data_IF_384782030125
#
_entry.id   IF_384782030125
#
_cell.length_a   1.000
_cell.length_b   1.000
_cell.length_c   1.000
_cell.angle_alpha   90.00
_cell.angle_beta   90.00
_cell.angle_gamma   90.00
#
_symmetry.space_group_name_H-M   'P 1'
#
loop_
_entity.id
_entity.type
_entity.pdbx_description
1 polymer ?
#
# COMPACT_ATOMS: atom_id res chain seq x y z
N UNK A 1 -0.56 -6.31 -20.84
CA UNK A 1 -0.76 -6.10 -19.93
C UNK A 1 0.64 -5.74 -19.02
N UNK A 2 1.62 -6.86 -18.80
CA UNK A 2 2.92 -6.76 -18.51
C UNK A 2 3.66 -5.54 -18.93
N UNK A 3 3.58 -5.25 -20.41
CA UNK A 3 4.47 -4.43 -20.98
C UNK A 3 4.08 -3.28 -20.75
N UNK A 4 2.78 -2.59 -20.39
CA UNK A 4 2.00 -2.09 -19.97
C UNK A 4 2.72 -1.06 -18.29
N UNK A 5 2.77 -2.30 -17.32
CA UNK A 5 3.47 -1.94 -16.26
C UNK A 5 4.63 -2.00 -16.45
N UNK A 6 5.58 -2.51 -17.49
CA UNK A 6 7.07 -2.48 -17.12
C UNK A 6 7.31 -0.91 -17.93
N UNK A 7 6.38 -0.15 -18.91
CA UNK A 7 6.54 0.62 -19.57
C UNK A 7 6.10 1.58 -18.62
N UNK A 8 5.25 1.61 -17.44
CA UNK A 8 4.65 2.85 -16.94
C UNK A 8 6.21 3.60 -16.22
N UNK A 9 5.72 4.93 -16.26
CA UNK A 9 7.19 5.75 -16.10
C UNK A 9 6.85 6.28 -14.71
N UNK A 10 5.61 6.17 -13.97
CA UNK A 10 5.30 6.34 -12.51
C UNK A 10 5.95 5.23 -12.01
N UNK A 11 5.68 3.71 -12.13
CA UNK A 11 6.36 2.98 -11.18
C UNK A 11 7.79 2.66 -11.70
N UNK A 12 8.08 2.58 -13.10
CA UNK A 12 9.64 3.07 -13.30
C UNK A 12 10.67 3.81 -12.20
N UNK A 13 10.05 5.52 -12.37
CA UNK A 13 10.84 6.23 -11.69
C UNK A 13 10.91 5.77 -10.42
N UNK A 14 9.79 5.50 -9.65
CA UNK A 14 9.62 5.14 -8.24
C UNK A 14 10.66 3.69 -8.22
N UNK A 15 10.86 2.78 -8.69
CA UNK A 15 11.81 1.71 -8.47
C UNK A 15 13.25 2.09 -8.73
N UNK A 16 13.70 2.97 -9.80
CA UNK A 16 14.76 3.29 -9.74
C UNK A 16 15.17 4.71 -8.67
N UNK A 17 14.48 5.28 -8.39
CA UNK A 17 14.78 5.76 -7.14
C UNK A 17 14.78 5.57 -5.69
N UNK A 18 14.07 4.08 -4.93
CA UNK A 18 14.02 3.34 -4.31
C UNK A 18 15.19 2.61 -4.49
N UNK A 19 16.09 2.06 -5.85
CA UNK A 19 16.97 1.14 -5.93
C UNK A 19 16.13 -0.56 -5.97
N UNK A 20 14.56 -0.35 -5.94
CA UNK A 20 14.11 -1.70 -5.68
C UNK A 20 14.97 -2.83 -6.97
N UNK A 21 14.92 -3.81 -6.39
CA UNK A 21 15.43 -5.41 -7.14
C UNK A 21 15.32 -6.77 -6.77
N UNK A 22 15.04 -7.40 -7.28
CA UNK A 22 14.69 -8.85 -6.70
C UNK A 22 15.95 -9.64 -6.79
N UNK A 23 17.04 -8.90 -7.47
CA UNK A 23 18.28 -9.66 -7.37
C UNK A 23 18.99 -10.21 -6.39
N UNK A 24 17.92 -10.12 -5.30
CA UNK A 24 19.02 -10.57 -3.77
C UNK A 24 17.89 -11.74 -3.19
N UNK A 25 16.98 -11.80 -4.38
CA UNK A 25 15.73 -12.94 -3.67
C UNK A 25 15.54 -13.55 -5.43
N UNK A 26 16.13 -14.23 -5.99
CA UNK A 26 16.22 -15.10 -7.32
C UNK A 26 15.67 -16.44 -6.83
N UNK A 27 15.63 -17.05 -5.50
CA UNK A 27 14.80 -18.68 -5.27
C UNK A 27 13.63 -18.09 -4.75
N UNK A 28 13.01 -17.38 -4.25
CA UNK A 28 12.04 -16.73 -4.05
C UNK A 28 11.30 -16.62 -5.36
N UNK A 29 11.34 -16.10 -6.38
CA UNK A 29 11.50 -15.35 -7.83
C UNK A 29 11.18 -16.93 -8.64
N UNK A 30 12.04 -17.67 -8.27
CA UNK A 30 12.22 -18.92 -8.84
C UNK A 30 11.32 -19.87 -8.74
N UNK A 31 10.81 -19.93 -7.27
CA UNK A 31 9.57 -20.86 -6.44
C UNK A 31 8.13 -20.22 -6.86
N UNK A 32 8.05 -19.11 -7.40
CA UNK A 32 7.05 -18.29 -7.56
C UNK A 32 6.48 -18.57 -8.96
N UNK A 33 7.62 -18.57 -9.78
CA UNK A 33 7.42 -18.80 -10.96
C UNK A 33 6.80 -20.24 -11.47
N UNK A 34 7.56 -21.14 -10.76
CA UNK A 34 7.28 -23.00 -10.86
C UNK A 34 5.50 -22.56 -10.57
N UNK A 35 5.82 -22.48 -9.33
CA UNK A 35 4.28 -22.10 -8.51
C UNK A 35 2.65 -21.84 -9.66
N UNK A 36 3.40 -20.37 -10.36
CA UNK A 36 2.17 -20.18 -11.55
C UNK A 36 2.14 -21.17 -12.73
N UNK A 37 3.46 -21.68 -13.09
CA UNK A 37 3.40 -22.69 -14.43
C UNK A 37 2.47 -23.99 -13.33
N UNK A 38 2.41 -24.33 -12.64
CA UNK A 38 1.89 -25.64 -12.26
C UNK A 38 0.72 -25.41 -12.08
N UNK A 39 0.19 -24.37 -11.88
CA UNK A 39 -1.36 -23.65 -11.52
C UNK A 39 -2.35 -23.82 -12.64
N UNK A 40 -3.68 -24.44 -12.83
CA UNK A 40 -4.37 -25.18 -13.39
C UNK A 40 -5.17 -24.02 -14.29
N UNK A 41 -5.24 -22.93 -13.55
CA UNK A 41 -5.71 -21.64 -14.32
C UNK A 41 -4.90 -21.04 -15.31
N UNK A 42 -3.37 -21.52 -14.96
CA UNK A 42 -1.91 -20.66 -15.80
C UNK A 42 -2.77 -21.70 -17.01
N UNK A 43 -1.99 -22.85 -16.80
CA UNK A 43 -2.32 -23.95 -17.86
C UNK A 43 -3.44 -23.95 -18.73
N UNK A 44 -4.74 -23.10 -17.82
CA UNK A 44 -5.82 -23.30 -18.88
C UNK A 44 -5.82 -22.09 -19.85
N UNK A 45 -5.05 -20.98 -19.39
CA UNK A 45 -5.06 -19.58 -20.07
C UNK A 45 -3.71 -20.04 -21.03
N UNK A 46 -2.86 -20.76 -20.92
CA UNK A 46 -1.93 -21.17 -22.24
C UNK A 46 -2.35 -22.28 -22.77
N UNK A 47 -3.30 -22.72 -22.72
CA UNK A 47 -4.04 -23.88 -23.58
C UNK A 47 -5.04 -23.65 -24.53
N UNK A 48 -4.64 -21.78 -24.32
CA UNK A 48 -5.99 -21.17 -25.29
C UNK A 48 -5.42 -20.64 -26.61
N UNK A 49 -6.29 -21.31 -27.66
CA UNK A 49 -5.83 -20.78 -28.87
C UNK A 49 -5.97 -19.94 -29.15
N UNK A 50 -6.65 -18.66 -28.82
CA UNK A 50 -6.67 -16.99 -28.54
C UNK A 50 -6.17 -16.29 -27.51
N UNK A 51 -5.99 -15.34 -27.26
CA UNK A 51 -5.92 -14.32 -26.12
C UNK A 51 -6.34 -13.16 -26.34
N UNK A 52 -7.14 -12.56 -25.17
CA UNK A 52 -7.45 -11.06 -25.40
C UNK A 52 -6.83 -10.51 -24.44
N UNK A 53 -6.94 -9.09 -24.24
CA UNK A 53 -6.24 -8.16 -23.50
C UNK A 53 -7.09 -8.33 -22.50
N UNK A 54 -8.52 -8.72 -21.79
CA UNK A 54 -8.84 -9.03 -20.47
C UNK A 54 -8.18 -10.19 -20.28
N UNK A 55 -8.42 -11.09 -20.91
CA UNK A 55 -7.72 -12.64 -20.62
C UNK A 55 -6.40 -12.38 -19.71
N UNK A 56 -5.36 -11.62 -20.60
CA UNK A 56 -4.21 -11.23 -20.00
C UNK A 56 -4.15 -10.53 -19.22
N UNK A 57 -4.96 -9.71 -18.40
CA UNK A 57 -5.34 -8.84 -17.33
C UNK A 57 -5.78 -9.54 -16.25
N UNK A 58 -6.91 -10.89 -16.39
CA UNK A 58 -7.15 -11.84 -15.59
C UNK A 58 -6.32 -12.89 -14.90
N UNK A 59 -5.46 -13.30 -16.22
CA UNK A 59 -4.30 -14.37 -15.21
C UNK A 59 -3.63 -13.50 -14.63
N UNK A 60 -3.18 -12.42 -15.11
CA UNK A 60 -2.38 -11.72 -13.88
C UNK A 60 -3.18 -11.44 -12.65
N UNK A 61 -4.12 -10.94 -12.59
CA UNK A 61 -5.43 -10.53 -11.48
C UNK A 61 -5.43 -11.53 -10.29
N UNK A 62 -5.08 -12.85 -11.30
CA UNK A 62 -5.16 -14.31 -10.51
C UNK A 62 -3.89 -15.01 -9.76
N UNK A 63 -3.14 -14.59 -10.79
CA UNK A 63 -1.50 -14.65 -10.37
C UNK A 63 -1.07 -13.87 -8.88
N UNK A 64 -1.66 -12.58 -9.06
CA UNK A 64 -1.30 -11.66 -8.15
C UNK A 64 -2.57 -12.21 -6.63
N UNK A 65 -3.56 -12.74 -6.96
CA UNK A 65 -4.59 -13.10 -5.63
C UNK A 65 -4.29 -14.29 -4.97
N UNK A 66 -4.08 -14.81 -6.36
CA UNK A 66 -3.84 -16.98 -5.51
C UNK A 66 -2.15 -17.08 -5.32
N UNK A 67 -1.37 -16.29 -5.55
CA UNK A 67 0.18 -16.49 -5.48
C UNK A 67 0.75 -16.04 -4.66
N UNK A 68 0.36 -14.38 -4.71
CA UNK A 68 1.01 -13.55 -4.15
C UNK A 68 0.56 -12.90 -2.68
N UNK A 69 -0.92 -12.75 -2.61
CA UNK A 69 -1.67 -12.23 -1.33
C UNK A 69 -1.58 -13.24 -0.30
N UNK A 70 -1.69 -14.56 -0.22
CA UNK A 70 -1.39 -14.92 0.89
C UNK A 70 0.09 -15.99 0.61
N UNK A 71 1.14 -14.64 0.52
CA UNK A 71 2.50 -16.20 0.29
C UNK A 71 2.88 -15.89 1.24
N UNK A 72 3.22 -16.55 2.25
CA UNK A 72 4.20 -16.52 3.43
C UNK A 72 5.02 -15.73 3.18
N UNK A 73 5.73 -17.00 2.47
CA UNK A 73 7.36 -16.59 2.40
C UNK A 73 7.62 -14.69 1.87
N UNK A 74 6.96 -14.43 1.09
CA UNK A 74 7.08 -12.91 0.92
C UNK A 74 6.55 -12.24 1.94
N UNK A 75 5.68 -12.81 2.67
CA UNK A 75 5.18 -11.32 3.77
C UNK A 75 6.64 -11.60 4.94
N UNK A 76 6.88 -13.13 5.22
CA UNK A 76 8.56 -12.82 5.92
C UNK A 76 9.80 -12.24 5.05
N UNK A 77 9.18 -11.80 3.91
CA UNK A 77 10.67 -11.24 3.19
C UNK A 77 10.43 -9.89 3.28
N UNK A 78 8.95 -9.35 3.47
CA UNK A 78 8.55 -8.07 3.83
C UNK A 78 8.77 -7.53 4.89
N UNK A 79 8.74 -8.34 5.93
CA UNK A 79 9.09 -7.87 7.32
C UNK A 79 10.41 -7.86 7.35
N UNK A 80 11.07 -8.19 7.25
CA UNK A 80 12.36 -8.49 7.11
C UNK A 80 12.73 -6.87 6.91
N UNK A 81 12.38 -6.63 5.56
CA UNK A 81 12.66 -5.00 5.12
C UNK A 81 12.56 -4.03 6.32
N UNK A 82 10.97 -4.56 6.35
CA UNK A 82 10.17 -3.14 7.57
C UNK A 82 9.06 -3.94 7.74
N UNK A 83 8.91 -3.92 9.51
CA UNK A 83 8.07 -4.44 10.19
C UNK A 83 6.74 -4.19 9.98
N UNK A 84 6.28 -2.87 9.68
CA UNK A 84 5.50 -2.44 9.49
C UNK A 84 4.41 -2.80 8.05
N UNK A 85 5.06 -3.90 7.28
CA UNK A 85 4.73 -4.52 6.52
C UNK A 85 3.43 -5.66 7.28
N UNK A 86 3.80 -6.47 8.39
CA UNK A 86 2.74 -7.03 8.89
C UNK A 86 1.22 -6.64 8.88
N UNK A 87 1.34 -5.17 8.65
CA UNK A 87 0.25 -4.35 8.97
C UNK A 87 -0.62 -3.88 7.80
N UNK A 88 0.26 -3.19 7.38
CA UNK A 88 0.25 -2.52 5.68
C UNK A 88 -0.04 -3.51 4.21
N UNK A 89 0.27 -4.21 4.62
CA UNK A 89 0.24 -6.06 3.22
C UNK A 89 -1.64 -5.92 2.65
N UNK A 90 -2.46 -5.95 3.26
CA UNK A 90 -3.27 -6.33 3.13
C UNK A 90 -4.07 -5.03 2.95
N UNK A 91 -3.52 -3.59 2.92
CA UNK A 91 -4.31 -2.84 2.31
C UNK A 91 -3.74 -2.31 0.55
N UNK A 92 -2.18 -2.57 0.68
CA UNK A 92 -1.47 -2.37 -0.65
C UNK A 92 -1.95 -3.68 -1.38
N UNK A 93 -2.30 -4.50 -0.96
CA UNK A 93 -2.74 -5.86 -1.95
C UNK A 93 -4.22 -5.57 -2.52
N UNK A 94 -4.66 -4.91 -1.85
CA UNK A 94 -6.25 -4.03 -2.29
C UNK A 94 -6.13 -3.13 -3.35
N UNK A 95 -4.96 -2.15 -3.22
CA UNK A 95 -4.61 -1.30 -4.11
C UNK A 95 -3.93 -2.01 -5.03
N UNK A 96 -2.68 -2.94 -5.30
CA UNK A 96 -2.33 -3.45 -6.32
C UNK A 96 -3.82 -4.17 -7.24
N UNK A 97 -4.61 -5.19 -6.63
CA UNK A 97 -5.42 -5.90 -7.47
C UNK A 97 -6.60 -4.68 -7.83
N UNK A 98 -6.72 -3.38 -7.43
CA UNK A 98 -7.56 -2.04 -7.87
C UNK A 98 -7.01 -2.22 -9.12
N UNK A 99 -5.64 -1.61 -9.35
CA UNK A 99 -4.47 -0.80 -9.94
C UNK A 99 -4.73 -1.68 -11.50
N UNK A 100 -4.52 -3.27 -11.17
CA UNK A 100 -4.75 -4.14 -12.17
C UNK A 100 -5.66 -4.04 -13.08
N UNK A 101 -6.92 -3.94 -12.12
CA UNK A 101 -8.34 -3.65 -12.88
C UNK A 101 -9.12 -2.32 -13.43
N UNK A 102 -8.09 -1.62 -13.20
CA UNK A 102 -7.83 0.25 -13.99
C UNK A 102 -7.17 -0.15 -15.27
N UNK A 103 -6.37 -1.09 -15.41
CA UNK A 103 -5.54 -0.79 -16.42
C UNK A 103 -6.68 -1.60 -17.84
N UNK A 104 -6.71 -1.20 -18.93
CA UNK A 104 -7.73 -1.47 -20.25
C UNK A 104 -6.04 -1.36 -21.03
N UNK A 105 -6.85 -2.15 -22.30
CA UNK A 105 -6.18 -2.32 -23.57
C UNK A 105 -4.94 -0.65 -23.87
N UNK A 106 -6.27 0.23 -24.03
CA UNK A 106 -5.86 1.92 -24.35
C UNK A 106 -4.53 2.53 -23.26
N UNK A 107 -4.66 1.72 -22.37
CA UNK A 107 -3.87 2.74 -21.22
C UNK A 107 -2.30 2.88 -21.62
N UNK A 108 -2.00 3.64 -21.34
CA UNK A 108 -0.33 4.24 -22.22
C UNK A 108 0.47 4.50 -20.67
N UNK A 109 1.97 4.55 -21.15
CA UNK A 109 3.05 4.18 -20.33
C UNK A 109 2.45 5.41 -18.92
N UNK A 110 1.89 6.69 -19.15
CA UNK A 110 1.47 7.50 -18.63
C UNK A 110 0.29 7.14 -17.59
N UNK A 111 -0.37 5.81 -18.05
CA UNK A 111 -1.43 5.90 -16.68
C UNK A 111 -1.37 6.05 -15.33
N UNK A 112 -2.13 6.93 -14.38
CA UNK A 112 -1.99 6.36 -13.50
C UNK A 112 -2.28 5.57 -12.32
N UNK A 113 -1.33 5.09 -11.58
CA UNK A 113 -1.35 4.15 -10.61
C UNK A 113 -2.27 4.61 -9.45
N UNK A 114 -2.56 3.56 -8.48
CA UNK A 114 -4.00 4.19 -7.44
C UNK A 114 -2.91 5.16 -7.47
N UNK A 115 -3.28 6.21 -6.35
CA UNK A 115 -3.34 7.04 -5.69
C UNK A 115 -3.24 7.17 -4.02
N UNK A 116 -2.02 7.21 -3.37
CA UNK A 116 -1.82 7.27 -1.94
C UNK A 116 -3.16 7.75 -1.00
N UNK A 117 -3.41 9.03 -1.99
CA UNK A 117 -4.45 9.53 -1.05
C UNK A 117 -6.04 9.73 -2.17
N UNK A 118 -7.15 10.38 -1.92
CA UNK A 118 -7.98 10.31 -2.22
C UNK A 118 -8.13 11.88 -3.45
N UNK A 119 -7.62 12.68 -3.14
CA UNK A 119 -7.55 13.69 -3.68
C UNK A 119 -6.26 14.89 -2.52
N UNK A 120 -5.72 15.52 -3.46
CA UNK A 120 -4.70 17.01 -3.51
C UNK A 120 -5.20 17.43 -2.04
N UNK A 121 -7.11 17.87 -1.26
CA UNK A 121 -6.99 18.47 -0.19
C UNK A 121 -7.17 17.53 0.88
N UNK A 122 -7.27 16.12 0.63
CA UNK A 122 -6.93 15.01 2.05
C UNK A 122 -5.26 14.75 1.91
N UNK A 123 -4.48 14.73 1.12
CA UNK A 123 -3.23 15.26 1.63
C UNK A 123 -2.53 16.52 2.33
N UNK A 124 -3.10 17.38 1.80
CA UNK A 124 -2.78 18.27 2.26
C UNK A 124 -3.90 18.52 4.18
N UNK A 125 -4.78 18.15 4.00
CA UNK A 125 -5.41 17.97 5.27
C UNK A 125 -4.61 16.74 6.48
N UNK A 126 -3.75 15.66 6.06
CA UNK A 126 -3.51 14.97 6.47
C UNK A 126 -1.69 15.85 6.88
N UNK A 127 -1.00 16.38 6.18
CA UNK A 127 0.13 17.12 6.29
C UNK A 127 0.12 18.29 7.75
N UNK A 128 -1.30 18.99 7.09
CA UNK A 128 -1.61 20.06 8.27
C UNK A 128 -1.66 19.79 9.84
N UNK A 129 -2.86 18.77 9.79
CA UNK A 129 -2.89 17.94 10.05
C UNK A 129 -1.80 17.17 11.42
N UNK A 130 -1.09 16.59 10.97
CA UNK A 130 0.47 15.99 11.38
C UNK A 130 1.16 17.13 12.42
N UNK A 131 1.20 18.60 10.95
CA UNK A 131 2.18 19.22 11.40
C UNK A 131 1.77 20.12 12.83
N UNK A 132 0.60 19.92 12.39
CA UNK A 132 -0.31 20.83 13.63
C UNK A 132 -0.02 20.12 15.39
N UNK A 133 -0.22 19.07 14.93
CA UNK A 133 -0.25 17.67 16.34
C UNK A 133 0.86 17.71 16.88
N UNK A 134 1.84 17.78 15.99
CA UNK A 134 3.45 17.79 16.74
C UNK A 134 4.07 18.79 17.27
N UNK A 135 3.58 19.78 16.28
CA UNK A 135 4.12 21.50 16.86
C UNK A 135 3.11 21.89 17.75
N UNK A 136 1.82 21.55 18.22
CA UNK A 136 1.54 21.79 19.01
C UNK A 136 1.31 20.92 20.10
N UNK A 137 2.08 19.80 20.39
CA UNK A 137 2.22 18.84 21.32
C UNK A 137 2.16 19.49 22.68
N UNK A 138 3.12 20.26 23.26
CA UNK A 138 3.13 20.76 24.33
C UNK A 138 1.79 21.64 25.08
N UNK A 139 1.20 22.14 24.02
CA UNK A 139 -0.26 23.07 24.44
C UNK A 139 -1.22 21.94 24.21
N UNK A 140 -1.11 21.27 23.73
CA UNK A 140 -2.31 20.12 23.86
C UNK A 140 -2.53 18.61 24.83
N UNK A 141 -1.02 18.83 25.06
CA UNK A 141 -0.70 18.02 26.61
C UNK A 141 -1.19 18.70 27.61
N UNK A 142 -1.08 19.56 27.75
CA UNK A 142 -1.51 20.77 28.81
C UNK A 142 -3.03 21.04 28.75
N UNK A 143 -3.98 20.81 27.63
CA UNK A 143 -5.06 20.67 27.56
C UNK A 143 -5.70 19.83 28.28
N UNK A 144 -5.29 18.63 27.42
CA UNK A 144 -5.71 17.32 27.99
C UNK A 144 -5.01 16.93 29.69
N UNK A 145 -4.33 17.41 30.17
CA UNK A 145 -3.95 17.11 31.78
C UNK A 145 -4.42 18.64 32.45
N UNK A 146 -5.03 19.49 32.13
CA UNK A 146 -6.28 20.39 33.19
C UNK A 146 -7.26 20.17 32.86
N UNK A 147 -8.37 19.28 31.82
CA UNK A 147 -9.42 18.98 31.48
C UNK A 147 -9.87 17.19 31.98
N UNK A 148 -8.56 16.64 32.19
CA UNK A 148 -8.81 15.06 32.47
C UNK A 148 -9.14 15.37 34.37
N UNK A 149 -9.96 15.45 34.75
CA UNK A 149 -10.82 15.31 36.20
C UNK A 149 -10.97 13.89 37.00
N UNK A 150 -9.39 14.10 38.10
CA UNK A 150 -9.72 12.25 39.02
C UNK A 150 -8.66 11.17 38.15
N UNK A 151 -8.30 12.04 36.65
CA UNK A 151 -7.60 10.89 36.16
C UNK A 151 -5.79 11.47 36.33
N UNK A 152 -4.64 10.74 36.37
CA UNK A 152 -3.44 10.70 36.33
C UNK A 152 -2.68 11.12 34.42
N UNK A 153 -2.45 12.13 33.89
CA UNK A 153 -2.70 12.05 32.80
C UNK A 153 -1.72 11.12 32.27
N UNK A 154 -0.47 10.97 33.26
CA UNK A 154 0.66 9.86 32.82
C UNK A 154 0.30 8.07 33.03
N UNK A 155 -0.89 8.38 33.12
CA UNK A 155 -1.96 6.46 32.94
C UNK A 155 -2.48 6.75 31.61
N UNK A 156 -2.62 7.66 31.03
CA UNK A 156 -3.09 7.42 29.58
C UNK A 156 -2.61 7.12 29.01
N UNK A 157 -2.92 5.60 28.16
CA UNK A 157 -2.34 5.16 27.22
C UNK A 157 -1.80 6.09 25.85
N UNK A 158 -0.43 5.49 25.62
CA UNK A 158 0.18 6.34 24.28
C UNK A 158 0.07 6.72 23.62
N UNK A 159 -1.51 5.37 22.71
CA UNK A 159 -2.50 5.81 22.26
C UNK A 159 -3.53 6.64 22.22
N UNK A 160 -4.29 6.37 23.28
CA UNK A 160 -4.99 7.14 23.63
C UNK A 160 -4.62 8.76 23.62
N UNK A 161 -3.37 9.06 23.67
CA UNK A 161 -2.93 10.46 24.25
C UNK A 161 -2.69 11.02 22.71
N UNK A 162 -1.93 9.78 21.69
CA UNK A 162 -1.77 10.29 20.61
C UNK A 162 -3.54 11.01 19.66
N UNK A 163 -4.16 10.04 20.10
CA UNK A 163 -5.87 10.66 19.72
C UNK A 163 -6.19 11.44 20.12
N UNK A 164 -6.34 11.96 21.09
CA UNK A 164 -6.84 12.98 21.88
C UNK A 164 -5.95 13.93 21.15
N UNK A 165 -4.61 14.08 21.03
CA UNK A 165 -4.06 15.39 21.00
C UNK A 165 -4.41 15.41 19.16
N UNK A 166 -4.55 14.60 18.14
CA UNK A 166 -4.59 14.41 16.70
C UNK A 166 -6.24 15.22 17.03
N UNK A 167 -6.86 14.93 17.64
CA UNK A 167 -8.52 15.62 17.67
C UNK A 167 -8.50 17.01 18.16
N UNK A 168 -7.72 17.72 19.15
CA UNK A 168 -7.77 18.34 19.58
C UNK A 168 -7.01 19.62 18.64
N UNK A 169 -5.78 19.25 17.40
CA UNK A 169 -5.33 19.65 16.66
C UNK A 169 -6.28 19.53 15.42
N UNK A 170 -7.26 18.84 15.05
CA UNK A 170 -8.20 19.41 13.95
C UNK A 170 -9.21 20.08 14.47
N UNK A 171 -10.18 19.86 16.01
CA UNK A 171 -10.68 21.20 16.20
C UNK A 171 -10.48 22.42 16.40
N UNK A 172 -9.26 22.51 16.49
CA UNK A 172 -8.02 24.02 16.97
C UNK A 172 -7.87 24.43 15.31
N UNK A 173 -7.84 23.89 14.27
CA UNK A 173 -7.61 23.94 13.12
C UNK A 173 -8.12 24.35 12.10
N UNK A 174 -9.25 23.22 11.86
CA UNK A 174 -10.16 23.28 10.98
C UNK A 174 -11.40 23.42 11.26
N UNK A 175 -12.29 24.57 10.88
CA UNK A 175 -13.32 24.86 11.24
C UNK A 175 -14.52 24.01 10.80
#
# INVERSE_FOLDING_TARGET
FILQLESNKQLRTYCDEQALTWADHEEFVRNLYYKIEESDFYKEYMASETSSYEEDREVWRLIYRRLIVDNEELSELLEDINVYWNDDKTIVDTFVLKTINRFTSESNSAFPLMPEYKSDSDRDFATKLLRRAIMGHEYFSGLIGSNTRGWDPKRIALMDRIILQLGLAEITTFP
#
